data_IF_505860346928
#
_entry.id   IF_505860346928
#
_cell.length_a   1.000
_cell.length_b   1.000
_cell.length_c   1.000
_cell.angle_alpha   90.00
_cell.angle_beta   90.00
_cell.angle_gamma   90.00
#
_symmetry.space_group_name_H-M   'P 1'
#
loop_
_entity.id
_entity.type
_entity.pdbx_description
1 polymer ?
#
# COMPACT_ATOMS: atom_id res chain seq x y z
N UNK A 1 -4.81 -14.24 7.55
CA UNK A 1 -3.41 -15.52 7.86
C UNK A 1 -3.18 -15.23 9.51
N UNK A 2 -4.10 -14.73 10.74
CA UNK A 2 -4.15 -15.24 11.85
C UNK A 2 -4.83 -16.73 11.61
N UNK A 3 -5.69 -16.98 10.86
CA UNK A 3 -6.83 -17.97 11.12
C UNK A 3 -6.16 -19.03 10.28
N UNK A 4 -4.73 -18.82 9.31
CA UNK A 4 -4.10 -20.11 8.49
C UNK A 4 -3.01 -20.46 9.29
N UNK A 5 -2.61 -19.86 11.03
CA UNK A 5 -1.60 -20.13 11.49
C UNK A 5 -0.13 -19.72 10.91
N UNK A 6 0.01 -19.05 9.93
CA UNK A 6 1.23 -18.81 9.53
C UNK A 6 1.75 -17.71 9.89
N UNK A 7 3.25 -17.59 10.87
CA UNK A 7 4.07 -16.94 11.24
C UNK A 7 3.78 -15.68 10.23
N UNK A 8 4.05 -14.57 11.13
CA UNK A 8 4.33 -13.00 10.11
C UNK A 8 4.17 -12.06 11.13
N UNK A 9 5.30 -11.14 10.97
CA UNK A 9 5.29 -9.87 12.21
C UNK A 9 4.40 -8.38 10.96
N UNK A 10 4.07 -8.09 11.55
CA UNK A 10 3.43 -5.98 10.89
C UNK A 10 4.64 -5.52 10.72
N UNK A 11 4.89 -4.72 9.85
CA UNK A 11 6.04 -3.66 9.63
C UNK A 11 4.90 -2.10 9.17
N UNK A 12 5.36 -0.94 10.09
CA UNK A 12 4.78 0.52 9.95
C UNK A 12 6.06 1.23 9.70
N UNK A 13 5.84 2.16 9.15
CA UNK A 13 6.54 3.02 7.98
C UNK A 13 5.91 4.83 8.25
N UNK A 14 6.25 5.11 9.46
CA UNK A 14 6.06 6.38 9.69
C UNK A 14 7.20 7.58 9.06
N UNK A 15 6.52 8.11 7.92
CA UNK A 15 6.91 9.33 6.73
C UNK A 15 6.63 10.51 7.51
N UNK A 16 6.18 10.72 8.66
CA UNK A 16 6.55 12.03 9.92
C UNK A 16 5.58 13.11 8.45
N UNK A 17 4.81 12.98 7.40
CA UNK A 17 4.61 13.70 6.27
C UNK A 17 2.78 14.38 6.67
N UNK A 18 2.16 13.55 7.57
CA UNK A 18 1.11 14.32 8.08
C UNK A 18 0.44 14.40 9.44
N UNK A 19 2.15 14.72 10.24
CA UNK A 19 2.21 15.31 11.70
C UNK A 19 0.66 14.38 12.12
N UNK A 20 0.36 14.77 13.26
CA UNK A 20 -0.32 13.79 14.56
C UNK A 20 -1.02 12.83 13.73
N UNK A 21 -2.02 12.76 12.53
CA UNK A 21 -2.43 11.84 11.70
C UNK A 21 -1.25 10.34 11.22
N UNK A 22 -0.02 10.70 11.05
CA UNK A 22 0.86 9.70 10.99
C UNK A 22 1.03 8.93 12.32
N UNK A 23 0.80 9.78 13.08
CA UNK A 23 1.23 9.21 14.63
C UNK A 23 -0.30 8.26 14.83
N UNK A 24 -1.15 8.87 14.98
CA UNK A 24 -2.44 8.09 15.18
C UNK A 24 -2.21 6.85 14.67
N UNK A 25 -2.30 6.97 13.07
CA UNK A 25 -1.93 5.73 12.12
C UNK A 25 -1.11 4.41 12.70
N UNK A 26 0.19 4.84 13.49
CA UNK A 26 1.21 4.21 13.78
C UNK A 26 0.64 3.40 15.49
N UNK A 27 0.21 4.23 15.97
CA UNK A 27 -0.90 3.64 17.45
C UNK A 27 -1.72 2.73 17.09
N UNK A 28 -2.37 3.24 15.73
CA UNK A 28 -3.36 2.09 15.94
C UNK A 28 -3.12 0.69 15.27
N UNK A 29 -2.04 0.81 14.58
CA UNK A 29 -1.84 -0.49 13.93
C UNK A 29 -0.62 -1.23 15.22
N UNK A 30 -0.11 -0.69 16.03
CA UNK A 30 0.42 -1.01 17.04
C UNK A 30 -0.26 -1.55 18.01
N UNK A 31 -1.30 -1.09 18.25
CA UNK A 31 -2.53 -1.48 19.15
C UNK A 31 -2.91 -2.79 19.12
N UNK A 32 -3.20 -2.94 17.63
CA UNK A 32 -3.96 -4.34 17.12
C UNK A 32 -3.21 -5.24 16.87
N UNK A 33 -1.43 -4.78 17.09
CA UNK A 33 -0.43 -5.93 16.54
C UNK A 33 -0.53 -6.50 18.02
N UNK A 34 -0.28 -5.34 18.95
CA UNK A 34 -0.17 -6.17 20.69
C UNK A 34 -1.31 -6.52 21.01
N UNK A 35 -2.76 -6.36 20.45
CA UNK A 35 -3.84 -7.25 21.34
C UNK A 35 -4.13 -8.39 20.63
N UNK A 36 -3.02 -8.76 19.35
CA UNK A 36 -3.15 -9.94 18.54
C UNK A 36 -1.53 -11.06 19.00
N UNK A 37 -0.84 -10.02 19.83
CA UNK A 37 0.61 -10.99 20.12
C UNK A 37 1.48 -11.21 19.08
N UNK A 38 1.29 -9.91 17.78
CA UNK A 38 2.27 -9.97 16.66
C UNK A 38 3.51 -9.08 16.60
N UNK A 39 4.33 -9.63 16.57
CA UNK A 39 5.39 -9.16 15.93
C UNK A 39 5.39 -7.32 15.37
N UNK A 40 5.80 -6.46 16.08
CA UNK A 40 5.13 -5.22 15.28
C UNK A 40 6.73 -4.42 15.39
N UNK A 41 7.39 -4.47 14.01
CA UNK A 41 8.41 -3.15 13.84
C UNK A 41 8.06 -1.90 13.26
N UNK A 42 8.70 -1.17 13.44
CA UNK A 42 8.32 0.31 13.68
C UNK A 42 9.13 1.09 12.88
N UNK A 43 9.25 2.12 11.95
CA UNK A 43 10.80 3.38 11.96
C UNK A 43 9.57 4.23 11.54
N UNK A 44 10.56 5.31 11.74
CA UNK A 44 10.21 7.22 11.97
C UNK A 44 11.67 7.62 10.81
N UNK A 45 10.57 8.36 9.52
CA UNK A 45 11.67 8.55 8.48
C UNK A 45 11.63 10.26 8.70
N UNK A 46 13.15 11.02 8.31
CA UNK A 46 13.09 12.14 8.01
C UNK A 46 12.48 12.51 6.70
N UNK A 47 11.42 11.91 6.32
CA UNK A 47 11.27 12.16 4.51
C UNK A 47 12.10 13.14 4.08
N UNK A 48 11.10 14.59 4.47
CA UNK A 48 11.69 15.22 4.14
C UNK A 48 13.21 15.80 3.66
N UNK A 49 13.92 15.73 4.95
CA UNK A 49 15.46 15.82 4.40
C UNK A 49 16.17 14.77 3.58
N UNK A 50 15.36 13.37 3.65
CA UNK A 50 15.97 12.33 2.11
C UNK A 50 15.20 12.90 0.70
N UNK A 51 13.88 13.65 0.83
CA UNK A 51 13.75 14.42 -0.31
C UNK A 51 14.95 15.67 -1.11
N UNK A 52 15.22 16.21 -0.06
CA UNK A 52 15.98 17.26 -0.04
C UNK A 52 17.70 16.90 -1.03
N UNK A 53 17.65 15.54 -0.21
CA UNK A 53 18.97 15.04 -0.38
C UNK A 53 18.96 14.10 -1.88
N UNK A 54 18.12 13.39 -2.20
CA UNK A 54 17.42 13.18 -3.26
C UNK A 54 17.43 13.83 -4.32
N UNK A 55 16.95 14.29 -3.99
CA UNK A 55 16.30 15.50 -5.32
C UNK A 55 14.92 14.89 -5.78
N UNK A 56 14.44 13.80 -4.83
CA UNK A 56 13.07 13.12 -5.56
C UNK A 56 11.54 13.61 -5.14
N UNK A 57 10.42 13.17 -5.98
CA UNK A 57 9.54 13.49 -5.18
C UNK A 57 8.89 13.02 -4.17
N UNK A 58 8.28 13.06 -3.47
CA UNK A 58 7.50 12.53 -2.10
C UNK A 58 7.21 11.12 -1.85
N UNK A 59 6.83 10.66 -3.10
CA UNK A 59 6.07 9.55 -3.51
C UNK A 59 6.89 8.19 -3.54
N UNK A 60 8.15 8.68 -4.14
CA UNK A 60 9.05 8.09 -4.78
C UNK A 60 10.11 7.72 -3.52
N UNK A 61 10.62 9.06 -2.79
CA UNK A 61 11.39 8.87 -1.78
C UNK A 61 10.66 7.95 -0.91
N UNK A 62 9.54 8.38 -0.41
CA UNK A 62 8.92 7.35 0.74
C UNK A 62 8.65 5.93 0.05
N UNK A 63 9.01 5.41 -1.41
CA UNK A 63 8.73 3.73 -1.44
C UNK A 63 9.98 3.66 -1.34
N UNK A 64 11.24 4.39 -1.78
CA UNK A 64 12.42 4.24 -1.59
C UNK A 64 12.86 3.29 0.07
N UNK A 65 12.66 4.76 0.92
CA UNK A 65 12.59 4.35 2.05
C UNK A 65 11.75 3.46 2.91
N UNK A 66 10.87 3.13 2.46
CA UNK A 66 9.66 1.74 2.86
C UNK A 66 10.80 0.42 2.35
N UNK A 67 10.77 0.56 1.06
CA UNK A 67 11.14 -1.20 0.44
C UNK A 67 12.73 -1.14 1.10
N UNK A 68 13.54 -0.32 1.33
CA UNK A 68 15.26 -0.50 1.55
C UNK A 68 14.78 -1.22 3.28
N UNK A 69 14.14 -0.01 4.17
CA UNK A 69 13.73 -1.12 5.63
C UNK A 69 13.24 -2.00 6.01
N UNK A 70 11.82 -2.49 4.81
CA UNK A 70 11.22 -3.89 4.45
C UNK A 70 12.43 -4.90 4.65
N UNK A 71 13.53 -4.66 3.78
CA UNK A 71 14.51 -5.42 3.56
C UNK A 71 15.47 -5.58 4.63
N UNK A 72 15.57 -4.37 5.41
CA UNK A 72 17.10 -4.91 6.61
C UNK A 72 15.62 -5.48 7.76
N UNK A 73 14.59 -5.29 7.63
CA UNK A 73 13.65 -6.52 8.78
C UNK A 73 13.30 -7.16 8.35
N UNK A 74 13.45 -8.01 7.17
CA UNK A 74 13.84 -9.33 6.71
C UNK A 74 14.60 -9.82 7.08
N UNK A 75 16.10 -9.55 6.60
CA UNK A 75 17.33 -10.16 7.42
C UNK A 75 17.53 -9.97 8.16
N UNK A 76 17.05 -9.20 9.77
CA UNK A 76 16.95 -9.20 10.87
C UNK A 76 16.41 -10.23 11.27
N UNK A 77 14.83 -10.45 11.02
CA UNK A 77 13.93 -11.01 11.65
C UNK A 77 13.65 -12.97 10.77
N UNK A 78 14.35 -12.44 9.56
CA UNK A 78 14.38 -13.53 8.94
C UNK A 78 12.95 -13.94 8.63
N UNK A 79 12.46 -13.01 7.61
CA UNK A 79 11.20 -13.08 6.83
C UNK A 79 11.69 -13.25 5.83
N UNK A 80 10.66 -14.64 4.79
CA UNK A 80 10.70 -14.91 3.89
C UNK A 80 10.03 -13.75 2.30
N UNK A 81 9.06 -13.07 3.10
CA UNK A 81 7.80 -12.74 2.02
C UNK A 81 8.05 -11.24 2.70
N UNK A 82 7.65 -10.10 2.08
CA UNK A 82 7.23 -9.08 2.39
C UNK A 82 5.42 -9.07 2.02
N UNK A 83 4.70 -8.82 2.37
CA UNK A 83 3.75 -8.82 2.03
C UNK A 83 3.04 -7.09 1.69
N UNK A 84 2.78 -6.72 0.59
CA UNK A 84 1.74 -5.76 0.50
C UNK A 84 0.13 -5.53 0.17
N UNK A 85 -0.62 -4.36 0.68
CA UNK A 85 -2.24 -4.77 0.69
C UNK A 85 -2.34 -4.22 -0.66
N UNK A 86 -1.87 -4.32 -1.75
CA UNK A 86 -2.02 -4.13 -2.96
C UNK A 86 -3.15 -4.90 -3.64
N UNK A 87 -4.44 -4.26 -3.98
CA UNK A 87 -5.47 -4.73 -4.72
C UNK A 87 -6.01 -4.28 -6.15
N UNK A 88 -7.27 -5.08 -6.75
CA UNK A 88 -7.38 -5.11 -7.91
C UNK A 88 -7.24 -3.78 -8.46
N UNK A 89 -7.96 -2.64 -7.96
CA UNK A 89 -7.87 -1.24 -8.34
C UNK A 89 -6.46 -0.93 -8.57
N UNK A 90 -5.76 -1.19 -7.84
CA UNK A 90 -4.25 -0.63 -7.78
C UNK A 90 -4.09 -1.29 -8.99
N UNK A 91 -4.19 -2.77 -9.39
CA UNK A 91 -3.79 -3.11 -10.89
C UNK A 91 -4.02 -2.04 -12.12
N UNK A 92 -5.71 -2.12 -11.62
CA UNK A 92 -6.45 -1.47 -12.99
C UNK A 92 -5.99 0.26 -12.75
N UNK A 93 -5.72 1.11 -12.09
CA UNK A 93 -4.97 2.64 -12.19
C UNK A 93 -3.64 2.37 -12.35
N UNK A 94 -2.80 1.14 -12.21
CA UNK A 94 -0.98 1.15 -12.92
C UNK A 94 -1.18 0.83 -14.16
N UNK A 95 -2.37 -0.18 -14.68
CA UNK A 95 -2.42 -0.65 -16.18
C UNK A 95 -2.86 0.89 -17.14
N UNK A 96 -3.92 1.33 -16.51
CA UNK A 96 -4.31 2.49 -17.40
C UNK A 96 -3.27 3.63 -17.26
N UNK A 97 -2.50 4.21 -16.29
CA UNK A 97 -1.46 4.86 -16.14
C UNK A 97 -0.54 4.68 -17.07
N UNK A 98 0.00 3.16 -17.24
CA UNK A 98 0.80 2.84 -18.60
C UNK A 98 0.82 2.63 -19.90
N UNK A 99 -0.96 2.80 -20.24
CA UNK A 99 -0.73 2.94 -21.26
C UNK A 99 -1.52 4.47 -21.23
N UNK A 100 -1.71 4.92 -20.70
CA UNK A 100 -1.72 6.60 -21.22
C UNK A 100 0.06 7.15 -21.12
N UNK A 101 0.46 6.65 -20.45
CA UNK A 101 2.08 7.07 -20.83
C UNK A 101 2.43 6.20 -22.28
N UNK A 102 2.33 5.48 -22.78
CA UNK A 102 2.82 5.06 -24.08
C UNK A 102 3.83 4.22 -23.55
N UNK A 103 4.18 3.23 -22.36
CA UNK A 103 4.76 2.28 -22.03
C UNK A 103 5.04 1.11 -22.72
N UNK A 104 3.94 0.80 -24.03
CA UNK A 104 4.74 -0.82 -24.55
C UNK A 104 3.49 -1.25 -24.34
N UNK A 105 3.81 -2.76 -25.01
CA UNK A 105 3.35 -4.20 -24.64
C UNK A 105 3.92 -4.51 -22.97
N UNK A 106 5.44 -3.95 -22.62
CA UNK A 106 5.94 -4.42 -21.58
C UNK A 106 4.62 -3.96 -20.48
N UNK A 107 4.67 -2.47 -20.72
CA UNK A 107 4.37 -2.03 -19.63
C UNK A 107 2.31 -2.22 -19.07
N UNK A 108 1.82 -3.07 -19.85
CA UNK A 108 0.35 -3.76 -19.90
C UNK A 108 0.37 -4.92 -18.86
N UNK A 109 1.52 -5.44 -18.73
CA UNK A 109 1.36 -6.38 -17.25
C UNK A 109 0.90 -6.17 -16.20
N UNK A 110 0.38 -4.91 -16.11
CA UNK A 110 -0.19 -4.62 -14.51
C UNK A 110 1.05 -4.62 -13.13
N UNK A 111 0.73 -5.27 -12.45
CA UNK A 111 1.30 -4.90 -11.00
C UNK A 111 1.51 -6.81 -10.85
N UNK A 112 2.46 -6.95 -10.78
CA UNK A 112 2.84 -8.58 -10.32
C UNK A 112 2.29 -9.45 -9.25
N UNK A 113 1.85 -10.39 -8.88
CA UNK A 113 1.42 -10.77 -7.76
C UNK A 113 2.85 -11.04 -6.68
N UNK A 114 3.60 -11.59 -7.32
CA UNK A 114 5.04 -11.43 -6.53
C UNK A 114 6.41 -11.30 -7.48
N UNK A 115 7.12 -10.24 -6.80
CA UNK A 115 7.84 -9.61 -7.27
C UNK A 115 9.38 -9.81 -5.81
N UNK A 116 10.46 -10.74 -6.25
CA UNK A 116 11.03 -11.11 -5.50
C UNK A 116 10.71 -11.63 -4.34
N UNK A 117 11.45 -10.66 -2.79
CA UNK A 117 10.53 -11.14 -1.96
C UNK A 117 9.22 -10.54 -1.62
N UNK A 118 8.64 -9.55 -2.86
CA UNK A 118 7.02 -8.92 -2.64
C UNK A 118 6.36 -9.66 -2.88
N UNK A 119 5.11 -9.92 -1.84
CA UNK A 119 4.21 -10.38 -2.13
C UNK A 119 3.24 -9.64 -2.38
N UNK A 120 1.70 -9.76 -3.22
CA UNK A 120 0.98 -9.01 -3.21
C UNK A 120 -0.32 -10.06 -2.78
N UNK A 121 -0.79 -10.28 -1.58
CA UNK A 121 -1.93 -11.15 -1.43
C UNK A 121 -3.70 -10.94 -1.40
N UNK A 122 -4.05 -9.79 -1.76
CA UNK A 122 -4.89 -9.22 -2.10
C UNK A 122 -5.29 -8.97 -3.69
N UNK A 123 -4.30 -9.18 -4.81
CA UNK A 123 -4.43 -8.55 -5.94
C UNK A 123 -5.54 -8.72 -6.78
N UNK A 124 -6.36 -10.33 -6.20
CA UNK A 124 -7.66 -10.62 -6.58
C UNK A 124 -8.57 -10.08 -6.36
N UNK A 125 -8.56 -9.26 -5.44
CA UNK A 125 -9.55 -8.37 -4.27
C UNK A 125 -10.11 -7.27 -5.14
N UNK A 126 -10.99 -6.94 -5.40
CA UNK A 126 -11.44 -5.35 -5.60
C UNK A 126 -11.38 -4.43 -3.95
N UNK A 127 -11.44 -3.30 -3.96
CA UNK A 127 -11.50 -2.59 -2.61
C UNK A 127 -12.74 -2.60 -2.28
N UNK A 128 -14.02 -2.76 -2.96
CA UNK A 128 -15.36 -3.10 -2.37
C UNK A 128 -15.30 -4.31 -1.53
N UNK A 129 -14.95 -5.39 -1.73
CA UNK A 129 -14.71 -6.35 -1.74
C UNK A 129 -14.11 -6.85 -0.33
N UNK A 130 -13.02 -5.80 -0.60
CA UNK A 130 -11.99 -5.73 0.91
C UNK A 130 -13.06 -4.92 1.72
N UNK A 131 -13.55 -3.47 1.49
CA UNK A 131 -14.32 -2.94 2.53
C UNK A 131 -15.51 -3.63 2.52
N UNK A 132 -16.15 -4.67 2.33
CA UNK A 132 -17.16 -5.51 2.78
C UNK A 132 -16.72 -6.35 3.74
N UNK A 133 -15.81 -6.71 3.46
CA UNK A 133 -14.64 -8.27 4.46
C UNK A 133 -14.24 -6.67 5.99
N UNK A 134 -13.90 -5.90 5.65
CA UNK A 134 -13.58 -5.23 6.73
C UNK A 134 -14.41 -4.97 7.62
N UNK A 135 -15.97 -4.29 6.81
CA UNK A 135 -17.24 -4.49 7.61
C UNK A 135 -18.00 -5.26 8.51
N UNK A 136 -18.17 -6.52 7.50
CA UNK A 136 -18.30 -7.78 8.12
C UNK A 136 -17.46 -8.10 9.31
N UNK A 137 -16.66 -8.34 9.37
CA UNK A 137 -15.88 -8.48 10.56
C UNK A 137 -15.21 -7.34 11.71
N UNK A 138 -15.84 -6.08 11.37
CA UNK A 138 -15.95 -5.03 12.62
C UNK A 138 -14.58 -4.71 12.90
N UNK A 139 -13.44 -4.53 11.62
CA UNK A 139 -11.86 -4.47 11.47
C UNK A 139 -12.35 -2.83 11.89
N UNK A 140 -11.21 -2.79 12.83
CA UNK A 140 -10.99 -1.08 13.02
C UNK A 140 -9.70 -0.44 11.67
N UNK A 141 -10.66 0.71 11.10
CA UNK A 141 -9.59 1.13 9.88
C UNK A 141 -9.66 2.53 10.36
N UNK A 142 -8.64 3.71 9.89
CA UNK A 142 -8.68 4.81 9.61
C UNK A 142 -8.72 5.33 7.79
N UNK A 143 -9.29 6.35 7.41
CA UNK A 143 -9.13 6.41 6.35
C UNK A 143 -8.08 7.71 5.74
N UNK A 144 -7.14 7.73 4.73
CA UNK A 144 -5.96 8.14 4.54
C UNK A 144 -6.65 9.09 4.14
N UNK A 145 -6.54 10.37 4.84
CA UNK A 145 -6.68 11.62 4.24
C UNK A 145 -6.59 12.26 2.89
N UNK A 146 -5.37 12.22 2.61
CA UNK A 146 -4.93 12.04 0.98
C UNK A 146 -5.28 11.11 0.04
N UNK A 147 -5.98 10.25 0.48
CA UNK A 147 -7.19 9.85 -0.78
C UNK A 147 -8.01 10.48 -1.29
N UNK A 148 -8.49 11.48 -0.53
CA UNK A 148 -9.72 12.51 -1.11
C UNK A 148 -8.57 13.59 -1.94
N UNK A 149 -7.59 13.33 -2.46
CA UNK A 149 -7.20 14.48 -3.42
C UNK A 149 -6.58 14.53 -3.94
N UNK A 150 -6.44 15.23 -5.08
CA UNK A 150 -6.42 14.65 -6.82
C UNK A 150 -5.02 15.56 -7.26
N UNK A 151 -4.03 15.47 -5.90
CA UNK A 151 -3.00 16.18 -6.08
C UNK A 151 -1.55 15.45 -6.94
N UNK A 152 -2.37 14.13 -7.28
CA UNK A 152 -1.90 13.03 -7.85
C UNK A 152 -2.73 11.84 -9.13
N UNK A 153 -1.67 11.98 -10.05
CA UNK A 153 -1.75 11.46 -11.63
C UNK A 153 -3.11 9.76 -10.88
N UNK A 154 -2.40 9.19 -10.13
CA UNK A 154 -2.87 8.04 -9.70
C UNK A 154 -4.26 8.13 -9.11
N UNK A 155 -4.69 9.71 -8.10
CA UNK A 155 -5.82 9.77 -7.60
C UNK A 155 -7.03 10.34 -9.11
N UNK A 156 -6.40 11.00 -9.76
CA UNK A 156 -7.15 11.74 -10.94
C UNK A 156 -7.80 10.41 -11.65
N UNK A 157 -7.24 9.41 -12.05
CA UNK A 157 -7.41 7.99 -12.33
C UNK A 157 -8.19 7.26 -12.00
N UNK A 158 -8.17 7.01 -10.51
CA UNK A 158 -9.36 6.79 -9.56
C UNK A 158 -10.42 7.39 -9.19
N UNK A 159 -10.55 8.91 -9.62
CA UNK A 159 -11.14 9.31 -9.15
C UNK A 159 -12.74 9.88 -10.56
N UNK A 160 -11.64 10.07 -11.26
CA UNK A 160 -12.51 10.79 -12.77
C UNK A 160 -12.17 8.97 -14.06
N UNK A 161 -11.54 8.35 -14.05
CA UNK A 161 -11.46 7.70 -15.13
C UNK A 161 -12.07 6.59 -14.73
N UNK A 162 -11.50 5.51 -13.80
CA UNK A 162 -12.25 4.44 -13.36
C UNK A 162 -13.81 4.31 -13.11
N UNK A 163 -14.18 5.35 -12.28
CA UNK A 163 -15.88 5.40 -12.57
C UNK A 163 -16.30 5.15 -13.47
N UNK A 164 -15.78 5.75 -14.70
CA UNK A 164 -16.65 6.24 -15.81
C UNK A 164 -16.28 4.65 -16.78
N UNK A 165 -15.35 3.87 -16.24
CA UNK A 165 -15.01 2.57 -17.02
C UNK A 165 -15.63 1.50 -16.59
N UNK A 166 -15.98 1.46 -15.24
CA UNK A 166 -17.27 0.39 -14.04
C UNK A 166 -18.43 0.71 -14.94
N UNK A 167 -18.72 1.87 -14.94
CA UNK A 167 -20.33 2.32 -15.44
C UNK A 167 -19.89 1.93 -16.80
N UNK A 168 -19.54 1.91 -18.24
CA UNK A 168 -19.74 1.35 -19.20
C UNK A 168 -19.64 0.24 -19.34
N UNK A 169 -18.49 -0.60 -18.40
CA UNK A 169 -18.00 -2.34 -18.36
C UNK A 169 -18.25 -2.42 -16.97
N UNK A 170 -19.55 -2.73 -16.53
CA UNK A 170 -20.06 -3.11 -15.09
C UNK A 170 -19.39 -4.66 -14.95
N UNK A 171 -19.05 -5.47 -16.04
CA UNK A 171 -18.64 -7.07 -15.42
C UNK A 171 -17.21 -7.01 -15.68
N UNK A 172 -16.41 -6.00 -16.03
CA UNK A 172 -15.00 -5.95 -16.16
C UNK A 172 -14.20 -5.80 -14.89
#
# INVERSE_FOLDING_TARGET
VLKGGLPFGIAHCNFQLRGDESDKDEVLVREWAFANNIPFHHTRFETKQKMDEWKKGVQETARMLRYEWFGEVCEEYKYSYIATAHHANDNAETLLMHLFKGTGMAGLHGIPVKNDRVIRPLLFASRREIEAYVSANDIKYREDASNATDNYLRNEVRHHILPVVEKVFPEG
#
